data_IF_537497978345
#
_entry.id   IF_537497978345
#
_cell.length_a   1.000
_cell.length_b   1.000
_cell.length_c   1.000
_cell.angle_alpha   90.00
_cell.angle_beta   90.00
_cell.angle_gamma   90.00
#
_symmetry.space_group_name_H-M   'P 1'
#
loop_
_entity.id
_entity.type
_entity.pdbx_description
1 polymer ?
#
# COMPACT_ATOMS: atom_id res chain seq x y z
N UNK A 1 -42.99 -49.15 43.40
CA UNK A 1 -42.82 -49.19 41.78
C UNK A 1 -41.70 -48.81 41.74
N UNK A 2 -40.57 -49.34 41.91
CA UNK A 2 -38.83 -49.03 41.61
C UNK A 2 -38.81 -49.65 40.03
N UNK A 3 -39.16 -48.40 39.41
CA UNK A 3 -38.12 -48.09 37.94
C UNK A 3 -36.34 -48.39 38.04
N UNK A 4 -36.75 -49.73 38.02
CA UNK A 4 -35.02 -50.28 37.28
C UNK A 4 -34.69 -49.43 36.12
N UNK A 5 -33.52 -48.70 36.03
CA UNK A 5 -32.84 -48.14 35.05
C UNK A 5 -32.07 -49.43 34.04
N UNK A 6 -32.31 -49.95 33.78
CA UNK A 6 -31.55 -51.23 32.95
C UNK A 6 -30.35 -50.36 32.01
N UNK A 7 -29.27 -50.59 32.73
CA UNK A 7 -27.96 -49.95 32.62
C UNK A 7 -27.81 -50.27 30.72
N UNK A 8 -28.05 -49.58 30.15
CA UNK A 8 -27.49 -50.38 28.49
C UNK A 8 -25.90 -50.68 28.81
N UNK A 9 -25.63 -51.99 28.25
CA UNK A 9 -23.91 -52.70 28.36
C UNK A 9 -23.42 -51.42 27.38
N UNK A 10 -22.27 -51.30 27.71
CA UNK A 10 -21.52 -50.46 26.54
C UNK A 10 -20.66 -51.62 25.48
N UNK A 11 -21.21 -51.83 24.46
CA UNK A 11 -20.62 -52.56 24.29
C UNK A 11 -18.64 -52.52 23.90
N UNK A 12 -18.08 -53.57 24.01
CA UNK A 12 -16.74 -53.48 24.02
C UNK A 12 -15.92 -52.94 22.38
N UNK A 13 -15.14 -52.07 22.39
CA UNK A 13 -14.52 -51.47 21.30
C UNK A 13 -13.98 -53.10 20.77
N UNK A 14 -14.05 -52.83 18.85
CA UNK A 14 -13.75 -53.74 17.65
C UNK A 14 -12.35 -53.12 17.46
N UNK A 15 -11.42 -53.81 17.49
CA UNK A 15 -10.34 -53.27 15.66
C UNK A 15 -10.85 -53.10 14.83
N UNK A 16 -11.27 -51.94 14.46
CA UNK A 16 -11.74 -52.02 12.65
C UNK A 16 -10.72 -52.05 11.90
N UNK A 17 -11.32 -52.67 10.54
CA UNK A 17 -10.41 -52.72 9.40
C UNK A 17 -10.80 -51.98 8.21
N UNK A 18 -10.69 -51.69 7.07
CA UNK A 18 -11.01 -50.96 6.10
C UNK A 18 -12.12 -52.54 5.44
N UNK A 19 -11.97 -53.81 5.73
CA UNK A 19 -12.87 -54.72 5.14
C UNK A 19 -14.32 -54.58 6.09
N UNK A 20 -13.70 -54.79 7.55
CA UNK A 20 -15.08 -55.10 8.19
C UNK A 20 -15.97 -53.44 8.09
N UNK A 21 -15.06 -52.26 8.12
CA UNK A 21 -16.19 -50.90 7.70
C UNK A 21 -16.83 -51.23 6.25
N UNK A 22 -16.58 -52.11 5.51
CA UNK A 22 -17.04 -51.98 3.93
C UNK A 22 -18.54 -53.14 4.34
N UNK A 23 -18.46 -53.94 5.22
CA UNK A 23 -19.24 -54.84 5.31
C UNK A 23 -19.76 -54.97 6.09
N UNK A 24 -19.90 -53.41 6.92
CA UNK A 24 -21.07 -53.09 7.91
C UNK A 24 -22.41 -52.87 7.22
N UNK A 25 -23.41 -53.85 7.95
CA UNK A 25 -25.00 -53.39 7.77
C UNK A 25 -25.53 -52.44 8.06
N UNK A 26 -26.42 -51.82 7.23
CA UNK A 26 -27.36 -50.70 7.67
C UNK A 26 -28.60 -51.11 8.59
N UNK A 27 -29.00 -50.19 9.25
CA UNK A 27 -29.94 -50.24 10.34
C UNK A 27 -31.12 -49.23 10.22
N UNK A 28 -32.21 -49.42 10.39
CA UNK A 28 -33.33 -48.50 10.56
C UNK A 28 -33.11 -47.15 11.38
N UNK A 29 -32.07 -47.55 12.05
CA UNK A 29 -31.57 -45.93 13.35
C UNK A 29 -29.91 -46.50 13.20
N UNK A 30 -29.29 -44.92 12.77
CA UNK A 30 -28.43 -45.43 12.88
C UNK A 30 -27.60 -45.82 14.35
N UNK A 31 -26.34 -46.22 14.20
CA UNK A 31 -25.58 -46.19 15.27
C UNK A 31 -23.85 -46.21 15.32
N UNK A 32 -23.32 -46.60 16.23
CA UNK A 32 -21.94 -46.18 16.92
C UNK A 32 -21.11 -47.65 16.67
N UNK A 33 -19.74 -47.54 16.39
CA UNK A 33 -19.27 -48.50 16.52
C UNK A 33 -18.11 -48.20 17.09
N UNK A 34 -17.27 -48.04 18.50
CA UNK A 34 -16.05 -47.89 18.79
C UNK A 34 -15.35 -48.65 18.18
N UNK A 35 -14.02 -47.92 18.10
CA UNK A 35 -13.01 -48.25 17.82
C UNK A 35 -11.90 -49.16 18.56
N UNK A 36 -10.58 -49.89 18.94
CA UNK A 36 -9.74 -50.10 19.65
C UNK A 36 -8.87 -49.05 20.05
N UNK A 37 -8.92 -47.73 19.30
CA UNK A 37 -8.51 -46.73 19.44
C UNK A 37 -9.16 -45.57 20.24
N UNK A 38 -8.62 -45.34 21.39
CA UNK A 38 -9.51 -44.43 22.44
C UNK A 38 -9.76 -43.28 21.67
N UNK A 39 -11.32 -42.82 22.00
CA UNK A 39 -11.87 -41.78 21.52
C UNK A 39 -12.67 -41.83 19.78
N UNK A 40 -12.38 -42.75 18.56
CA UNK A 40 -12.85 -43.26 17.94
C UNK A 40 -13.84 -43.81 17.60
N UNK A 41 -14.76 -43.65 16.43
CA UNK A 41 -16.25 -44.20 16.32
C UNK A 41 -16.56 -44.08 15.63
N UNK A 42 -17.33 -45.00 14.47
CA UNK A 42 -17.52 -45.11 13.18
C UNK A 42 -19.18 -45.03 13.55
N UNK A 43 -19.82 -43.71 13.03
CA UNK A 43 -21.15 -43.67 12.72
C UNK A 43 -21.59 -44.73 11.44
N UNK A 44 -22.60 -45.12 11.55
CA UNK A 44 -23.24 -45.88 10.28
C UNK A 44 -24.63 -45.06 10.39
N UNK A 45 -25.39 -44.97 8.97
CA UNK A 45 -26.45 -44.26 8.87
C UNK A 45 -27.34 -44.95 8.16
N UNK A 46 -28.48 -44.82 7.87
CA UNK A 46 -29.73 -46.47 7.44
C UNK A 46 -29.37 -46.14 5.96
N UNK A 47 -29.12 -44.47 5.38
CA UNK A 47 -28.52 -44.83 3.99
C UNK A 47 -27.37 -44.73 3.65
N UNK A 48 -26.75 -45.85 4.60
CA UNK A 48 -25.12 -46.99 4.37
C UNK A 48 -23.92 -46.17 4.85
N UNK A 49 -24.14 -44.00 4.71
CA UNK A 49 -23.03 -43.37 4.94
C UNK A 49 -22.01 -43.46 6.06
N UNK A 50 -21.03 -43.96 6.17
CA UNK A 50 -20.64 -44.29 6.98
C UNK A 50 -19.16 -42.95 7.52
N UNK A 51 -19.55 -42.60 8.56
CA UNK A 51 -18.93 -41.17 9.31
C UNK A 51 -18.19 -41.60 10.58
N UNK A 52 -16.59 -41.22 10.38
CA UNK A 52 -15.67 -40.83 11.29
C UNK A 52 -15.97 -39.95 12.33
N UNK A 53 -15.83 -40.14 13.96
CA UNK A 53 -16.12 -39.07 14.99
C UNK A 53 -15.11 -39.82 15.83
N UNK A 54 -14.71 -38.58 16.84
CA UNK A 54 -13.77 -38.73 17.96
C UNK A 54 -14.41 -37.91 18.57
N UNK A 55 -14.73 -38.98 20.00
CA UNK A 55 -15.17 -38.76 21.04
C UNK A 55 -14.89 -38.09 22.48
N UNK A 56 -14.60 -36.78 22.55
CA UNK A 56 -14.03 -37.07 23.86
C UNK A 56 -14.83 -36.11 24.76
N UNK A 57 -13.57 -35.99 26.29
CA UNK A 57 -14.88 -35.00 27.01
C UNK A 57 -13.89 -34.28 28.04
N UNK A 58 -13.68 -32.94 27.07
CA UNK A 58 -13.14 -32.00 28.33
C UNK A 58 -13.16 -31.68 29.34
N UNK A 59 -12.03 -31.24 30.42
CA UNK A 59 -12.43 -31.12 31.74
C UNK A 59 -13.68 -30.02 31.81
N UNK A 60 -14.14 -30.20 33.33
CA UNK A 60 -15.24 -29.89 33.52
C UNK A 60 -16.73 -29.94 32.37
N UNK A 61 -16.56 -30.20 31.36
CA UNK A 61 -17.28 -29.88 30.23
C UNK A 61 -18.05 -31.58 29.57
N UNK A 62 -19.42 -31.42 29.40
CA UNK A 62 -20.26 -32.59 28.52
C UNK A 62 -19.30 -33.25 27.93
N UNK A 63 -19.35 -34.72 27.03
CA UNK A 63 -19.14 -34.90 25.91
C UNK A 63 -19.08 -34.07 24.95
N UNK A 64 -18.22 -34.18 23.77
CA UNK A 64 -18.01 -33.56 22.84
C UNK A 64 -17.73 -34.34 21.27
N UNK A 65 -18.42 -34.02 20.65
CA UNK A 65 -17.95 -35.08 19.06
C UNK A 65 -17.59 -34.40 17.99
N UNK A 66 -16.41 -34.86 18.04
CA UNK A 66 -15.69 -34.25 16.51
C UNK A 66 -16.09 -35.04 15.38
N UNK A 67 -16.54 -34.35 13.99
CA UNK A 67 -16.59 -35.14 12.68
C UNK A 67 -15.22 -35.06 12.45
N UNK A 68 -14.82 -36.30 11.88
CA UNK A 68 -13.40 -36.28 11.51
C UNK A 68 -13.00 -36.36 9.98
N UNK A 69 -14.30 -37.27 9.15
CA UNK A 69 -14.39 -37.46 7.71
C UNK A 69 -15.28 -38.57 7.38
N UNK A 70 -15.44 -38.45 6.59
CA UNK A 70 -16.18 -39.70 5.70
C UNK A 70 -15.33 -40.66 5.44
N UNK A 71 -15.60 -42.22 5.82
CA UNK A 71 -14.83 -43.79 5.50
C UNK A 71 -14.84 -43.60 4.02
N UNK A 72 -15.43 -43.23 3.05
CA UNK A 72 -15.19 -42.57 1.72
C UNK A 72 -13.64 -42.08 1.25
N UNK A 73 -13.78 -41.36 1.91
CA UNK A 73 -12.07 -40.37 2.67
C UNK A 73 -11.19 -40.40 2.94
N UNK A 74 -11.54 -41.10 4.21
CA UNK A 74 -10.50 -41.41 5.50
C UNK A 74 -10.53 -42.56 5.37
N UNK A 75 -10.07 -43.57 5.17
CA UNK A 75 -9.56 -45.13 5.87
C UNK A 75 -9.29 -45.30 7.60
N UNK A 76 -9.43 -46.70 8.13
CA UNK A 76 -9.34 -46.56 9.25
C UNK A 76 -8.14 -46.48 9.59
N UNK A 77 -7.21 -46.39 9.07
CA UNK A 77 -5.49 -45.86 9.54
C UNK A 77 -5.46 -44.56 9.08
N UNK A 78 -6.01 -44.21 8.59
CA UNK A 78 -6.21 -42.15 8.55
C UNK A 78 -7.16 -41.91 9.91
N UNK A 79 -7.92 -42.40 9.87
CA UNK A 79 -8.82 -42.02 11.04
C UNK A 79 -8.06 -42.21 12.79
N UNK A 80 -7.30 -43.53 12.81
CA UNK A 80 -6.49 -43.97 13.77
C UNK A 80 -5.52 -42.59 14.19
N UNK A 81 -4.82 -42.01 12.77
CA UNK A 81 -3.93 -41.24 12.86
C UNK A 81 -4.54 -39.82 13.25
N UNK A 82 -5.65 -39.54 12.46
CA UNK A 82 -6.13 -38.19 13.17
C UNK A 82 -6.58 -38.18 14.86
N UNK A 83 -7.33 -39.25 14.81
CA UNK A 83 -7.20 -39.15 16.19
C UNK A 83 -5.94 -39.31 17.62
N UNK A 84 -5.06 -39.89 16.95
CA UNK A 84 -3.91 -39.62 17.84
C UNK A 84 -3.69 -38.23 17.47
N UNK A 85 -3.24 -37.55 16.89
CA UNK A 85 -3.23 -35.79 16.44
C UNK A 85 -4.01 -34.97 17.57
N UNK A 86 -5.63 -35.56 17.70
CA UNK A 86 -6.26 -34.51 18.32
C UNK A 86 -6.03 -35.23 19.65
N UNK A 87 -5.93 -36.18 20.02
CA UNK A 87 -5.95 -36.97 22.03
C UNK A 87 -3.88 -35.84 22.28
N UNK A 88 -3.11 -35.62 21.28
CA UNK A 88 -2.08 -34.50 21.58
C UNK A 88 -2.52 -33.46 21.73
N UNK A 89 -2.90 -32.89 20.89
CA UNK A 89 -3.53 -31.50 21.20
C UNK A 89 -4.55 -31.24 22.21
N UNK A 90 -5.11 -32.59 22.41
CA UNK A 90 -5.78 -32.10 23.84
C UNK A 90 -5.42 -32.90 24.96
N UNK A 91 -4.28 -32.76 25.02
CA UNK A 91 -3.14 -33.40 25.98
C UNK A 91 -2.19 -31.95 26.25
N UNK A 92 -1.82 -30.78 25.26
CA UNK A 92 -1.37 -29.82 25.19
C UNK A 92 -2.99 -28.62 25.57
N UNK A 93 -3.41 -28.80 26.38
CA UNK A 93 -4.93 -28.25 26.00
C UNK A 93 -5.48 -26.83 25.26
N UNK A 94 -5.06 -28.06 23.74
CA UNK A 94 -5.69 -27.28 22.87
C UNK A 94 -7.00 -27.97 22.71
N UNK A 95 -8.33 -27.78 22.85
CA UNK A 95 -9.43 -28.11 22.43
C UNK A 95 -10.01 -28.28 21.07
N UNK A 96 -9.93 -29.01 20.22
CA UNK A 96 -10.09 -28.96 18.87
C UNK A 96 -11.42 -28.30 18.47
N UNK A 97 -12.83 -28.39 19.43
CA UNK A 97 -13.70 -27.62 18.93
C UNK A 97 -13.72 -26.16 18.74
N UNK A 98 -13.39 -25.78 20.31
CA UNK A 98 -12.88 -24.59 20.37
C UNK A 98 -11.70 -23.79 19.22
N UNK A 99 -10.87 -24.52 19.32
CA UNK A 99 -10.13 -24.09 18.11
C UNK A 99 -10.57 -23.78 16.75
N UNK A 100 -11.17 -24.80 16.30
CA UNK A 100 -12.34 -24.94 15.01
C UNK A 100 -13.14 -23.33 15.14
N UNK A 101 -13.80 -23.48 16.35
CA UNK A 101 -15.10 -22.11 16.73
C UNK A 101 -14.15 -21.08 16.27
N UNK A 102 -13.10 -20.91 16.98
CA UNK A 102 -12.08 -19.67 17.25
C UNK A 102 -11.71 -19.14 15.86
N UNK A 103 -11.23 -20.32 14.85
CA UNK A 103 -11.01 -20.55 13.06
C UNK A 103 -12.10 -19.98 12.78
N UNK A 104 -13.13 -20.37 12.62
CA UNK A 104 -14.29 -19.93 11.72
C UNK A 104 -14.66 -18.25 11.91
N UNK A 105 -14.65 -18.04 13.38
CA UNK A 105 -14.72 -16.64 13.96
C UNK A 105 -13.57 -15.95 13.47
N UNK A 106 -12.46 -15.86 12.92
CA UNK A 106 -11.35 -15.35 12.45
C UNK A 106 -11.70 -14.59 11.34
N UNK A 107 -11.35 -13.24 11.24
CA UNK A 107 -11.65 -12.53 10.43
C UNK A 107 -11.41 -12.84 8.60
N UNK A 108 -11.58 -12.74 7.60
CA UNK A 108 -11.23 -12.52 6.32
C UNK A 108 -10.16 -11.82 6.28
N UNK A 109 -9.54 -12.07 5.27
CA UNK A 109 -8.35 -11.12 4.46
C UNK A 109 -8.86 -9.57 4.14
N UNK A 110 -10.05 -9.98 3.40
CA UNK A 110 -10.47 -8.42 2.97
C UNK A 110 -11.41 -7.59 4.67
N UNK A 111 -11.81 -8.13 5.42
CA UNK A 111 -12.75 -7.55 6.56
C UNK A 111 -11.36 -7.22 7.45
N UNK A 112 -10.56 -7.92 7.64
CA UNK A 112 -9.15 -7.27 8.47
C UNK A 112 -8.63 -6.34 7.95
N UNK A 113 -8.13 -6.26 6.87
CA UNK A 113 -7.73 -4.99 5.77
C UNK A 113 -8.39 -4.15 5.56
N UNK A 114 -9.88 -3.58 5.49
CA UNK A 114 -10.73 -2.69 6.16
C UNK A 114 -11.22 -2.07 7.86
N UNK A 115 -11.00 -3.15 8.73
CA UNK A 115 -10.64 -2.70 9.93
C UNK A 115 -8.90 -2.22 9.53
N UNK A 116 -8.11 -2.08 9.53
CA UNK A 116 -6.56 -1.87 9.58
C UNK A 116 -6.62 -0.88 9.10
N UNK A 117 -7.22 -0.65 7.63
CA UNK A 117 -7.69 1.11 7.15
C UNK A 117 -7.98 1.85 8.06
N UNK A 118 -9.43 1.81 7.92
CA UNK A 118 -10.09 2.46 9.21
C UNK A 118 -9.88 2.83 10.78
N UNK A 119 -9.20 1.78 11.36
CA UNK A 119 -8.88 2.21 12.89
C UNK A 119 -7.52 2.23 12.41
N UNK A 120 -6.72 1.65 12.02
CA UNK A 120 -4.72 1.84 12.49
C UNK A 120 -4.37 3.18 11.31
N UNK A 121 -4.58 2.83 10.11
CA UNK A 121 -3.79 3.76 9.57
C UNK A 121 -4.19 4.91 8.94
N UNK A 122 -5.73 5.41 9.74
CA UNK A 122 -6.33 6.38 9.47
C UNK A 122 -6.37 7.29 11.32
N UNK A 123 -6.52 6.95 11.87
CA UNK A 123 -6.57 6.79 13.12
C UNK A 123 -4.69 7.47 14.46
N UNK A 124 -4.17 6.23 14.01
CA UNK A 124 -3.01 5.86 14.46
C UNK A 124 -2.08 7.62 14.10
N UNK A 125 -1.12 8.28 15.02
CA UNK A 125 -0.16 9.51 14.53
C UNK A 125 1.15 8.73 13.88
N UNK A 126 0.86 7.65 12.88
CA UNK A 126 2.46 7.45 12.71
C UNK A 126 2.56 7.49 11.11
N UNK A 127 1.51 7.83 10.33
CA UNK A 127 1.72 7.57 8.74
C UNK A 127 1.14 9.10 7.69
N UNK A 128 2.10 9.43 7.17
CA UNK A 128 1.58 10.18 6.75
C UNK A 128 0.98 10.45 6.11
N UNK A 129 -0.20 11.63 5.43
CA UNK A 129 -1.44 11.65 5.11
C UNK A 129 -1.04 10.71 3.51
N UNK A 130 0.15 11.31 2.80
CA UNK A 130 0.56 11.26 1.64
C UNK A 130 0.69 9.44 1.30
N UNK A 131 1.20 8.94 2.48
CA UNK A 131 1.38 7.13 2.23
C UNK A 131 0.04 6.84 2.38
N UNK A 132 -1.03 6.71 3.46
CA UNK A 132 -2.44 6.32 3.68
C UNK A 132 -3.00 6.59 1.93
N UNK A 133 -2.85 8.40 1.73
CA UNK A 133 -3.61 7.68 0.12
C UNK A 133 -3.12 6.93 -0.87
N UNK A 134 -1.73 6.65 -0.90
CA UNK A 134 -1.07 5.63 -1.87
C UNK A 134 -1.44 4.38 -1.18
N UNK A 135 -1.48 3.71 0.01
CA UNK A 135 -1.52 2.83 0.34
C UNK A 135 -3.54 2.59 -0.10
N UNK A 136 -4.49 3.26 0.29
CA UNK A 136 -5.40 3.25 -0.23
C UNK A 136 -5.56 3.06 -1.82
N UNK A 137 -4.83 4.08 -2.48
CA UNK A 137 -5.48 3.82 -4.10
C UNK A 137 -4.97 2.38 -4.36
N UNK A 138 -3.82 1.78 -3.72
CA UNK A 138 -3.02 0.38 -4.52
C UNK A 138 -4.12 -0.81 -3.72
N UNK A 139 -5.06 -0.33 -2.30
CA UNK A 139 -5.98 -1.67 -1.67
C UNK A 139 -7.32 -1.19 -2.82
N UNK A 140 -7.54 -0.02 -2.65
CA UNK A 140 -9.17 0.11 -3.23
C UNK A 140 -9.56 -0.63 -4.48
N UNK A 141 -9.02 -0.58 -5.27
CA UNK A 141 -9.72 -1.58 -6.30
C UNK A 141 -10.11 -3.41 -5.54
N UNK A 142 -8.94 -3.67 -4.78
CA UNK A 142 -9.28 -4.88 -4.00
C UNK A 142 -10.18 -5.01 -3.22
N UNK A 143 -10.50 -3.97 -2.17
CA UNK A 143 -10.88 -3.92 -0.87
C UNK A 143 -12.52 -3.46 -0.65
N UNK A 144 -12.69 -2.14 -1.65
CA UNK A 144 -13.34 -1.39 -1.23
C UNK A 144 -14.06 -1.27 -2.56
N UNK A 145 -14.25 -1.66 -3.59
CA UNK A 145 -15.11 -2.35 -4.91
C UNK A 145 -15.97 -3.07 -4.91
N UNK A 146 -16.91 -2.85 -4.62
CA UNK A 146 -18.00 -3.81 -4.83
C UNK A 146 -17.79 -3.51 -6.43
N UNK A 147 -17.77 -4.11 -7.11
CA UNK A 147 -17.05 -3.70 -9.13
C UNK A 147 -18.39 -5.00 -9.55
N UNK A 148 -19.20 -4.34 -10.20
CA UNK A 148 -20.14 -5.05 -10.76
C UNK A 148 -19.43 -5.05 -12.65
N UNK A 149 -18.45 -4.62 -12.60
CA UNK A 149 -17.94 -4.51 -13.66
C UNK A 149 -17.05 -5.93 -14.48
N UNK A 150 -17.32 -6.47 -15.43
CA UNK A 150 -17.05 -7.99 -15.19
C UNK A 150 -15.51 -8.07 -15.89
N UNK A 151 -15.08 -6.73 -16.66
CA UNK A 151 -13.62 -6.50 -17.16
C UNK A 151 -12.61 -6.68 -15.80
N UNK A 152 -12.96 -5.83 -14.76
CA UNK A 152 -12.33 -5.68 -13.47
C UNK A 152 -12.24 -6.80 -12.64
N UNK A 153 -13.56 -7.47 -12.82
CA UNK A 153 -13.68 -9.10 -12.04
C UNK A 153 -12.93 -10.28 -12.84
N UNK A 154 -12.48 -10.27 -13.95
CA UNK A 154 -11.69 -10.75 -14.74
C UNK A 154 -10.03 -10.60 -14.74
N UNK A 155 -9.77 -9.33 -14.56
CA UNK A 155 -8.94 -8.93 -14.43
C UNK A 155 -8.09 -8.97 -12.92
N UNK A 156 -8.61 -9.89 -12.08
CA UNK A 156 -8.35 -10.05 -10.76
C UNK A 156 -9.22 -10.89 -10.34
N UNK A 157 -9.35 -12.14 -10.61
CA UNK A 157 -10.21 -12.77 -9.84
C UNK A 157 -9.54 -13.71 -9.02
N UNK A 158 -7.82 -14.02 -9.08
CA UNK A 158 -7.23 -14.68 -8.14
C UNK A 158 -7.17 -13.60 -6.94
N UNK A 159 -7.26 -12.19 -6.94
CA UNK A 159 -7.68 -11.75 -5.59
C UNK A 159 -8.27 -11.52 -5.27
N UNK A 160 -10.03 -11.58 -5.45
CA UNK A 160 -11.08 -12.32 -5.25
C UNK A 160 -10.70 -13.41 -3.59
N UNK A 161 -10.02 -14.71 -4.47
CA UNK A 161 -9.93 -15.75 -3.53
C UNK A 161 -9.19 -15.22 -2.45
N UNK A 162 -8.02 -14.56 -2.31
CA UNK A 162 -7.18 -14.07 -1.10
C UNK A 162 -8.38 -13.31 -0.14
N UNK A 163 -9.32 -12.14 -0.52
CA UNK A 163 -10.04 -11.54 0.16
C UNK A 163 -10.79 -12.40 0.87
N UNK A 164 -11.44 -13.35 0.26
CA UNK A 164 -12.40 -14.47 1.18
C UNK A 164 -11.89 -15.15 2.11
N UNK A 165 -10.58 -15.50 1.44
CA UNK A 165 -9.65 -16.71 2.87
C UNK A 165 -9.56 -15.89 4.22
N UNK A 166 -9.68 -16.91 5.02
CA UNK A 166 -9.26 -16.47 6.44
C UNK A 166 -7.77 -16.04 6.16
N UNK A 167 -6.80 -14.81 7.55
CA UNK A 167 -5.54 -14.99 7.91
C UNK A 167 -4.64 -15.65 7.75
N UNK A 168 -4.98 -17.12 8.34
CA UNK A 168 -4.19 -17.77 8.74
C UNK A 168 -4.40 -19.25 7.39
N UNK A 169 -5.36 -19.27 7.04
CA UNK A 169 -5.64 -20.07 5.57
C UNK A 169 -4.62 -19.67 4.25
N UNK A 170 -4.52 -17.63 4.12
CA UNK A 170 -3.24 -17.75 3.29
C UNK A 170 -1.92 -18.26 3.58
N UNK A 171 -1.07 -19.15 2.70
CA UNK A 171 -0.11 -19.85 2.59
C UNK A 171 1.42 -18.43 1.84
N UNK A 172 2.51 -18.93 2.11
CA UNK A 172 3.78 -18.38 1.07
C UNK A 172 3.50 -18.26 -0.41
N UNK A 173 3.01 -19.39 -0.79
CA UNK A 173 2.81 -19.91 -1.88
C UNK A 173 1.79 -19.24 -2.47
N UNK A 174 0.66 -19.09 -2.03
CA UNK A 174 -0.77 -18.32 -2.31
C UNK A 174 0.11 -16.81 -2.62
N UNK A 175 0.76 -16.42 -1.59
CA UNK A 175 1.24 -14.92 -1.41
C UNK A 175 2.31 -14.84 -2.93
N UNK A 176 3.04 -16.07 -3.02
CA UNK A 176 3.99 -15.74 -4.04
C UNK A 176 3.67 -15.67 -6.08
N UNK A 177 2.41 -16.51 -5.95
CA UNK A 177 1.29 -17.00 -6.85
C UNK A 177 0.91 -15.45 -7.36
N UNK A 178 0.51 -14.37 -5.99
CA UNK A 178 -0.70 -13.44 -6.30
C UNK A 178 0.50 -13.01 -6.98
N UNK A 179 1.74 -12.40 -6.31
CA UNK A 179 2.66 -11.70 -7.59
C UNK A 179 3.06 -11.78 -8.57
N UNK A 180 3.41 -13.32 -8.63
CA UNK A 180 3.06 -13.42 -10.26
C UNK A 180 2.55 -13.19 -10.99
N UNK A 181 1.05 -13.16 -11.23
CA UNK A 181 0.04 -12.83 -11.65
C UNK A 181 -0.16 -11.37 -11.82
N UNK A 182 -0.33 -10.93 -10.48
CA UNK A 182 -0.07 -9.05 -10.94
C UNK A 182 1.30 -8.61 -11.46
N UNK A 183 2.60 -9.37 -11.49
CA UNK A 183 3.66 -8.92 -12.39
C UNK A 183 3.49 -9.13 -13.62
N UNK A 184 2.92 -9.98 -14.30
CA UNK A 184 2.48 -9.93 -15.75
C UNK A 184 1.36 -8.89 -16.61
N UNK A 185 1.20 -8.21 -15.35
CA UNK A 185 -0.24 -6.88 -15.73
C UNK A 185 0.34 -5.58 -15.29
N UNK A 186 1.22 -5.66 -13.76
CA UNK A 186 1.88 -4.60 -13.42
C UNK A 186 3.00 -4.39 -12.70
N UNK A 187 4.68 -5.15 -13.19
CA UNK A 187 5.23 -5.22 -12.20
C UNK A 187 5.38 -4.53 -10.53
N UNK A 188 5.78 -3.30 -10.88
CA UNK A 188 5.37 -1.94 -9.82
C UNK A 188 4.82 -2.40 -8.99
N UNK A 189 3.20 -2.21 -9.71
CA UNK A 189 2.16 -2.56 -8.61
C UNK A 189 2.00 -3.88 -7.38
N UNK A 190 2.28 -5.08 -8.45
CA UNK A 190 2.91 -6.38 -7.82
C UNK A 190 3.76 -6.13 -6.42
N UNK A 191 4.76 -5.62 -6.95
CA UNK A 191 6.05 -4.61 -5.87
C UNK A 191 5.16 -4.51 -4.55
N UNK A 192 4.43 -3.04 -5.01
CA UNK A 192 3.79 -2.38 -3.78
C UNK A 192 2.57 -2.91 -3.09
N UNK A 193 2.05 -3.81 -3.49
CA UNK A 193 1.29 -4.14 -2.98
C UNK A 193 1.30 -5.53 -2.28
N UNK A 194 2.73 -6.25 -2.22
CA UNK A 194 3.08 -7.12 -1.00
C UNK A 194 3.90 -6.21 -0.63
N UNK A 195 4.36 -5.07 -0.56
CA UNK A 195 4.80 -4.59 0.40
C UNK A 195 3.86 -4.13 1.24
N UNK A 196 2.61 -3.65 1.28
CA UNK A 196 1.30 -3.33 2.34
C UNK A 196 0.92 -4.48 2.94
N UNK A 197 0.52 -5.26 2.25
CA UNK A 197 0.25 -6.70 2.26
C UNK A 197 1.36 -7.37 3.82
N UNK A 198 2.60 -7.22 3.66
CA UNK A 198 3.89 -7.34 4.36
C UNK A 198 3.56 -6.68 5.65
N UNK A 199 2.95 -5.34 5.49
CA UNK A 199 3.39 -4.04 6.43
C UNK A 199 1.65 -4.53 7.13
N UNK A 200 0.30 -4.83 6.29
CA UNK A 200 -0.88 -5.35 6.88
C UNK A 200 -0.33 -6.37 8.00
N UNK A 201 0.34 -7.73 7.25
CA UNK A 201 0.16 -8.66 8.42
C UNK A 201 1.31 -8.88 9.56
N UNK A 202 2.24 -7.59 9.17
CA UNK A 202 2.66 -7.63 10.18
C UNK A 202 2.12 -7.25 11.55
N UNK A 203 0.78 -5.97 11.55
CA UNK A 203 0.43 -5.80 12.40
C UNK A 203 -0.70 -6.96 12.67
N UNK A 204 -1.21 -7.42 11.72
CA UNK A 204 -1.47 -8.58 12.30
C UNK A 204 -0.78 -9.56 13.49
N UNK A 205 -0.32 -9.81 13.10
CA UNK A 205 0.51 -10.79 14.13
C UNK A 205 0.60 -10.31 15.68
N UNK A 206 1.17 -8.61 15.77
CA UNK A 206 1.34 -7.84 16.51
C UNK A 206 -0.49 -7.49 17.49
N UNK A 207 -1.58 -8.30 16.71
CA UNK A 207 -2.73 -8.22 17.38
C UNK A 207 -3.34 -9.49 17.37
N UNK A 208 -2.18 -10.78 17.10
CA UNK A 208 -2.24 -12.02 17.24
C UNK A 208 -3.71 -12.69 16.34
N UNK A 209 -4.08 -11.79 15.11
CA UNK A 209 -5.34 -12.37 14.13
C UNK A 209 -4.19 -13.48 13.43
N UNK A 210 -2.88 -13.33 13.64
CA UNK A 210 -2.48 -14.60 12.58
C UNK A 210 -0.80 -14.77 13.15
N UNK A 211 -0.38 -16.14 13.21
CA UNK A 211 1.14 -16.48 13.39
C UNK A 211 2.30 -16.29 12.92
N UNK A 212 1.83 -15.84 11.72
CA UNK A 212 2.72 -15.53 10.56
C UNK A 212 2.72 -14.82 9.63
N UNK A 213 3.61 -14.42 8.76
CA UNK A 213 3.66 -13.27 7.46
C UNK A 213 4.25 -13.63 5.76
N UNK A 214 3.10 -14.69 5.53
CA UNK A 214 3.30 -14.87 3.91
C UNK A 214 3.58 -14.14 3.14
N UNK A 215 3.53 -12.93 2.93
CA UNK A 215 4.44 -11.50 2.03
C UNK A 215 5.47 -11.66 2.79
N UNK A 216 6.32 -12.18 3.49
CA UNK A 216 7.81 -11.98 3.76
C UNK A 216 8.64 -12.70 2.17
N UNK A 217 8.00 -12.09 1.51
CA UNK A 217 8.56 -12.79 -0.05
C UNK A 217 9.96 -12.17 -0.42
N UNK A 218 11.32 -13.23 -0.44
CA UNK A 218 12.73 -12.56 -0.39
C UNK A 218 12.41 -11.46 -2.05
N UNK A 219 13.55 -10.83 -1.46
CA UNK A 219 13.84 -9.31 -2.43
C UNK A 219 14.18 -10.01 -3.86
N UNK A 220 15.16 -10.90 -4.13
CA UNK A 220 15.05 -11.04 -5.38
C UNK A 220 13.97 -12.16 -6.29
N UNK A 221 12.75 -12.03 -5.18
CA UNK A 221 11.85 -12.83 -6.28
C UNK A 221 10.69 -11.50 -6.81
N UNK A 222 11.10 -10.46 -6.27
CA UNK A 222 10.46 -8.62 -6.58
C UNK A 222 10.72 -8.67 -8.13
N UNK A 223 10.14 -7.79 -8.71
CA UNK A 223 9.92 -7.33 -9.71
C UNK A 223 11.40 -6.03 -9.59
N UNK A 224 12.37 -6.67 -10.48
CA UNK A 224 13.34 -5.05 -10.90
C UNK A 224 12.54 -4.06 -11.28
N UNK A 225 12.60 -3.07 -10.42
CA UNK A 225 12.32 -1.49 -10.98
C UNK A 225 13.49 -1.12 -11.48
N UNK A 226 13.21 -0.31 -12.89
CA UNK A 226 14.45 0.38 -13.41
C UNK A 226 14.92 1.37 -12.65
N UNK A 227 15.77 1.98 -12.42
CA UNK A 227 16.63 3.24 -12.11
C UNK A 227 16.65 3.72 -13.44
N UNK A 228 15.47 5.07 -12.87
CA UNK A 228 15.81 5.99 -14.59
C UNK A 228 17.24 7.36 -13.73
N UNK A 229 17.85 7.22 -14.14
CA UNK A 229 18.86 8.20 -14.02
C UNK A 229 19.05 9.22 -15.02
N UNK A 230 17.73 9.50 -15.30
CA UNK A 230 17.64 10.39 -16.36
C UNK A 230 17.84 12.27 -15.25
N UNK A 231 19.23 12.84 -15.92
CA UNK A 231 19.51 13.97 -16.14
C UNK A 231 19.81 14.64 -17.32
N UNK A 232 20.22 15.65 -17.60
CA UNK A 232 20.55 16.83 -18.43
C UNK A 232 21.64 17.21 -18.21
N UNK A 233 22.75 16.80 -18.82
CA UNK A 233 24.13 17.52 -19.07
C UNK A 233 24.21 18.94 -18.52
N UNK A 234 25.23 19.15 -18.67
CA UNK A 234 25.63 21.05 -18.21
C UNK A 234 25.07 21.52 -19.37
N UNK A 235 25.41 21.31 -20.84
CA UNK A 235 24.93 21.92 -21.74
C UNK A 235 23.72 22.17 -21.99
N UNK A 236 23.10 21.00 -21.85
CA UNK A 236 21.66 20.84 -21.83
C UNK A 236 20.95 21.95 -20.73
N UNK A 237 21.64 21.76 -19.49
CA UNK A 237 20.60 22.05 -18.41
C UNK A 237 20.79 23.56 -18.63
N UNK A 238 22.00 24.04 -19.04
CA UNK A 238 22.30 25.70 -19.63
C UNK A 238 21.17 26.13 -20.26
N UNK A 239 21.29 25.43 -21.75
CA UNK A 239 19.61 25.19 -22.08
C UNK A 239 18.37 25.69 -21.90
N UNK A 240 18.05 25.03 -21.05
CA UNK A 240 16.81 24.71 -20.18
C UNK A 240 16.67 25.77 -19.74
N UNK A 241 17.81 26.24 -18.63
CA UNK A 241 17.77 27.43 -17.44
C UNK A 241 17.15 28.70 -18.70
N UNK A 242 18.02 28.99 -19.62
CA UNK A 242 17.76 30.25 -20.64
C UNK A 242 16.64 29.93 -21.34
N UNK A 243 15.63 28.81 -21.60
CA UNK A 243 14.35 28.83 -22.05
C UNK A 243 13.45 29.45 -20.82
N UNK A 244 13.74 28.84 -19.63
CA UNK A 244 13.17 28.78 -18.36
C UNK A 244 13.05 30.35 -18.15
N UNK A 245 14.01 30.94 -17.93
CA UNK A 245 14.12 31.77 -17.39
C UNK A 245 14.91 33.52 -18.23
N UNK A 246 13.70 34.16 -18.91
CA UNK A 246 13.83 35.04 -19.11
C UNK A 246 13.84 36.37 -18.93
N UNK A 247 14.68 37.31 -18.59
CA UNK A 247 14.46 39.04 -18.13
C UNK A 247 14.68 39.82 -19.10
N UNK A 248 13.84 40.58 -19.18
CA UNK A 248 13.99 42.34 -19.59
C UNK A 248 15.36 42.80 -18.71
N UNK A 249 16.75 43.04 -19.74
CA UNK A 249 17.75 43.13 -19.02
C UNK A 249 17.78 44.83 -18.43
N UNK A 250 16.83 45.91 -18.93
CA UNK A 250 16.85 47.12 -18.56
C UNK A 250 16.01 47.04 -16.66
N UNK A 251 15.16 46.29 -16.65
CA UNK A 251 14.01 46.26 -16.00
C UNK A 251 14.69 45.35 -15.40
N UNK A 252 15.00 44.16 -15.71
CA UNK A 252 15.31 42.84 -14.55
C UNK A 252 14.14 42.36 -14.42
N UNK A 253 12.80 42.66 -14.82
CA UNK A 253 11.44 41.88 -14.83
C UNK A 253 11.87 40.62 -16.06
N UNK A 254 10.28 39.92 -15.68
CA UNK A 254 10.02 38.74 -16.65
C UNK A 254 10.16 39.34 -18.26
N UNK A 255 10.56 38.94 -19.19
CA UNK A 255 10.40 39.17 -20.26
C UNK A 255 9.26 38.39 -20.90
N UNK A 256 8.09 39.32 -21.07
CA UNK A 256 6.18 38.74 -21.38
C UNK A 256 6.34 38.19 -22.30
N UNK A 257 7.01 38.83 -23.40
CA UNK A 257 7.10 38.00 -25.20
C UNK A 257 7.51 36.96 -25.04
N UNK A 258 8.93 36.90 -24.71
CA UNK A 258 8.97 35.41 -24.70
C UNK A 258 7.81 34.48 -24.29
N UNK A 259 7.95 34.11 -23.24
CA UNK A 259 6.34 33.48 -22.66
C UNK A 259 5.50 33.47 -23.49
N UNK A 260 4.72 34.52 -24.11
CA UNK A 260 3.96 34.43 -24.78
C UNK A 260 3.89 34.31 -26.09
N UNK A 261 4.93 34.08 -27.04
CA UNK A 261 4.96 33.74 -28.45
C UNK A 261 5.64 32.33 -28.17
N UNK A 262 5.75 31.70 -26.82
CA UNK A 262 6.15 30.67 -27.10
C UNK A 262 5.11 29.32 -25.84
N UNK A 263 4.15 30.41 -25.90
CA UNK A 263 2.74 29.83 -24.90
C UNK A 263 3.30 29.10 -23.34
N UNK A 264 4.45 29.30 -23.18
CA UNK A 264 5.00 28.98 -21.82
C UNK A 264 3.90 29.70 -20.47
N UNK A 265 4.37 28.85 -19.51
CA UNK A 265 3.49 29.70 -18.10
C UNK A 265 4.66 29.99 -17.53
N UNK A 266 4.79 31.16 -17.30
CA UNK A 266 6.24 31.79 -16.21
C UNK A 266 5.96 31.07 -14.81
N UNK A 267 4.95 31.56 -14.10
CA UNK A 267 4.86 30.70 -12.63
C UNK A 267 5.52 29.00 -13.27
N UNK A 268 5.39 28.18 -13.93
CA UNK A 268 5.90 26.90 -14.11
C UNK A 268 7.08 27.17 -14.40
N UNK A 269 7.65 27.67 -15.35
CA UNK A 269 8.87 27.63 -15.84
C UNK A 269 9.85 28.26 -14.86
N UNK A 270 9.70 29.41 -13.90
CA UNK A 270 10.70 29.49 -12.65
C UNK A 270 10.63 28.68 -12.35
N UNK A 271 9.15 27.80 -11.84
CA UNK A 271 9.39 27.04 -10.67
C UNK A 271 10.39 25.55 -11.27
N UNK A 272 10.24 25.33 -12.52
CA UNK A 272 10.95 24.28 -12.71
C UNK A 272 12.83 24.99 -12.83
N UNK A 273 13.33 26.00 -13.19
CA UNK A 273 14.53 26.79 -13.01
C UNK A 273 15.02 26.45 -11.75
N UNK A 274 13.71 26.88 -10.64
CA UNK A 274 14.07 26.90 -9.09
C UNK A 274 14.78 25.44 -8.81
N UNK A 275 13.92 24.35 -9.20
CA UNK A 275 13.66 23.18 -8.86
C UNK A 275 15.11 22.57 -9.64
N UNK A 276 15.73 22.67 -10.49
CA UNK A 276 17.22 22.69 -11.20
C UNK A 276 18.48 23.28 -10.47
N UNK A 277 18.00 24.49 -10.07
CA UNK A 277 18.69 25.24 -9.02
C UNK A 277 19.50 25.15 -7.42
N UNK A 278 18.38 24.01 -6.85
CA UNK A 278 17.95 23.83 -5.63
C UNK A 278 18.10 22.41 -5.50
N UNK A 279 17.09 21.71 -6.18
CA UNK A 279 17.35 20.06 -6.23
C UNK A 279 15.75 19.86 -5.79
N UNK A 280 15.14 20.66 -5.01
CA UNK A 280 13.87 20.43 -4.42
C UNK A 280 12.96 20.32 -4.80
N UNK A 281 11.73 19.11 -4.45
CA UNK A 281 10.92 18.63 -4.66
C UNK A 281 9.67 19.20 -4.97
N UNK A 282 9.09 19.28 -6.14
CA UNK A 282 8.40 19.92 -6.55
C UNK A 282 6.80 20.07 -5.52
N UNK A 283 6.20 18.40 -4.95
CA UNK A 283 5.02 18.85 -4.75
C UNK A 283 5.03 19.24 -2.65
N UNK A 284 6.25 19.19 -2.64
CA UNK A 284 6.91 18.90 -0.93
C UNK A 284 7.04 20.77 -0.07
N UNK A 285 8.21 21.02 -1.46
CA UNK A 285 9.54 21.78 -0.46
C UNK A 285 9.41 22.79 -2.24
N UNK A 286 9.64 22.72 -3.15
CA UNK A 286 9.25 23.63 -4.11
C UNK A 286 7.90 24.33 -4.43
N UNK A 287 7.26 23.67 -5.18
CA UNK A 287 5.58 24.48 -5.16
C UNK A 287 5.09 25.17 -3.96
N UNK A 288 5.16 24.73 -2.77
CA UNK A 288 4.48 25.55 -1.84
C UNK A 288 5.57 26.40 -1.27
N UNK A 289 6.36 26.71 -1.78
CA UNK A 289 7.40 27.68 -0.33
C UNK A 289 6.69 28.68 -1.00
N UNK A 290 6.75 29.97 0.20
CA UNK A 290 6.13 30.79 1.15
C UNK A 290 7.51 31.99 1.10
N UNK A 291 7.01 32.84 0.46
CA UNK A 291 8.26 34.37 0.52
C UNK A 291 8.52 34.81 2.50
N UNK A 292 7.68 34.15 3.62
CA UNK A 292 8.28 34.20 5.05
C UNK A 292 8.85 33.02 5.01
N UNK A 293 9.33 31.69 4.33
CA UNK A 293 10.44 31.17 4.26
C UNK A 293 11.63 31.63 4.26
N UNK A 294 11.58 32.59 3.02
CA UNK A 294 12.85 33.28 2.50
C UNK A 294 13.52 34.04 3.59
N UNK A 295 14.86 33.66 4.07
CA UNK A 295 15.54 34.93 4.93
C UNK A 295 16.51 35.10 3.87
N UNK A 296 16.71 36.61 4.49
CA UNK A 296 17.99 37.27 3.90
C UNK A 296 18.08 37.18 2.43
N UNK A 297 17.28 36.87 1.14
CA UNK A 297 17.07 37.72 0.42
C UNK A 297 18.51 38.15 -0.83
N UNK A 298 18.49 39.50 -0.13
CA UNK A 298 19.32 40.25 -0.09
C UNK A 298 20.76 40.38 0.20
N UNK A 299 20.90 39.26 1.02
CA UNK A 299 22.03 39.49 1.91
C UNK A 299 23.09 38.56 1.42
N UNK A 300 24.36 38.40 2.09
CA UNK A 300 25.63 37.81 1.17
C UNK A 300 25.24 36.18 1.64
N UNK A 301 24.22 35.65 2.59
CA UNK A 301 23.85 34.75 3.05
C UNK A 301 22.38 33.91 2.87
N UNK A 302 21.78 34.48 2.13
CA UNK A 302 20.21 33.79 2.24
C UNK A 302 19.88 32.31 2.03
N UNK A 303 18.83 31.94 3.04
CA UNK A 303 18.80 30.90 3.04
C UNK A 303 17.01 30.69 3.28
N UNK A 304 16.54 29.36 3.23
CA UNK A 304 15.46 28.75 3.21
C UNK A 304 15.24 27.71 4.05
N UNK A 305 14.18 28.91 5.00
CA UNK A 305 13.30 27.42 6.13
C UNK A 305 12.54 26.72 6.23
N UNK A 306 12.39 25.29 6.51
CA UNK A 306 11.09 24.83 6.21
C UNK A 306 11.04 24.11 7.39
N UNK A 307 9.97 24.44 8.17
CA UNK A 307 8.92 24.05 9.21
C UNK A 307 9.01 22.30 9.60
N UNK A 308 8.52 21.94 8.60
CA UNK A 308 9.11 20.25 8.02
C UNK A 308 9.52 19.94 6.34
N UNK A 309 10.09 19.00 6.64
CA UNK A 309 10.71 18.21 5.63
C UNK A 309 10.66 17.04 5.19
N UNK A 310 10.31 16.34 4.14
CA UNK A 310 10.15 14.57 3.88
C UNK A 310 11.03 13.64 5.17
N UNK A 311 12.26 14.46 5.73
CA UNK A 311 13.59 13.24 6.22
C UNK A 311 13.91 14.55 7.78
N UNK A 312 13.09 15.66 7.63
CA UNK A 312 13.11 16.47 9.09
C UNK A 312 12.41 15.50 10.17
N UNK A 313 12.99 15.58 11.66
CA UNK A 313 12.64 15.30 12.96
C UNK A 313 11.62 16.05 13.03
N UNK A 314 10.37 15.62 13.45
CA UNK A 314 9.34 16.09 14.46
C UNK A 314 10.10 17.30 14.96
N UNK A 315 9.49 18.42 14.63
CA UNK A 315 9.64 19.73 15.43
C UNK A 315 10.97 20.63 14.97
N UNK A 316 11.94 20.28 14.04
CA UNK A 316 13.61 20.74 14.19
C UNK A 316 13.07 21.41 12.81
N UNK A 317 13.06 22.54 12.13
CA UNK A 317 12.98 23.16 11.10
C UNK A 317 14.52 22.96 10.27
N UNK A 318 14.40 23.13 8.99
CA UNK A 318 15.56 22.62 8.34
C UNK A 318 15.95 23.75 7.44
N UNK A 319 16.89 24.23 7.46
CA UNK A 319 17.29 25.32 6.97
C UNK A 319 18.68 24.86 5.84
N UNK A 320 18.28 25.74 4.42
CA UNK A 320 19.21 25.35 3.07
C UNK A 320 19.90 26.82 2.63
N UNK A 321 20.85 26.39 2.46
CA UNK A 321 21.22 27.65 1.56
C UNK A 321 20.47 28.15 0.60
N UNK A 322 20.48 29.49 0.00
CA UNK A 322 20.59 30.07 -1.80
C UNK A 322 21.23 29.72 -2.47
N UNK A 323 21.59 28.44 -3.86
CA UNK A 323 21.97 28.73 -4.70
C UNK A 323 21.60 30.50 -5.68
N UNK A 324 23.01 30.92 -5.76
CA UNK A 324 22.97 32.21 -6.61
C UNK A 324 22.13 32.34 -7.95
N UNK A 325 21.76 31.28 -7.92
CA UNK A 325 20.91 31.38 -9.56
C UNK A 325 19.26 31.06 -9.14
N UNK A 326 19.29 30.07 -7.71
CA UNK A 326 18.08 30.33 -7.48
C UNK A 326 17.60 31.79 -6.80
N UNK A 327 18.52 32.41 -6.42
CA UNK A 327 18.36 33.84 -5.43
C UNK A 327 18.31 35.20 -6.92
N UNK A 328 18.74 34.84 -8.18
CA UNK A 328 18.31 35.44 -9.18
C UNK A 328 17.31 35.24 -9.28
N UNK A 329 16.36 33.85 -9.47
CA UNK A 329 15.04 33.63 -9.85
C UNK A 329 14.06 34.22 -8.63
N UNK A 330 14.50 34.65 -7.40
CA UNK A 330 13.60 34.82 -6.64
C UNK A 330 13.54 36.34 -6.75
N UNK A 331 14.70 36.98 -7.19
CA UNK A 331 14.62 38.08 -7.19
C UNK A 331 13.73 38.68 -8.60
N UNK A 332 14.29 37.73 -9.56
CA UNK A 332 13.28 38.76 -10.56
C UNK A 332 11.92 38.39 -10.38
N UNK A 333 11.33 37.36 -9.66
CA UNK A 333 9.69 37.18 -9.21
C UNK A 333 9.34 38.60 -8.07
N UNK A 334 10.96 38.77 -7.05
CA UNK A 334 10.05 39.77 -6.07
C UNK A 334 9.89 40.99 -7.10
N UNK A 335 10.48 41.28 -7.91
CA UNK A 335 10.79 42.54 -8.94
C UNK A 335 9.63 42.55 -9.62
N UNK A 336 9.22 41.29 -10.38
CA UNK A 336 7.70 41.14 -10.97
C UNK A 336 6.52 41.32 -10.19
N UNK A 337 6.73 41.19 -9.01
CA UNK A 337 5.74 40.99 -8.31
C UNK A 337 5.06 42.35 -7.95
N UNK A 338 6.57 43.30 -7.68
CA UNK A 338 5.80 44.67 -7.33
C UNK A 338 4.91 45.49 -8.26
N UNK A 339 4.61 44.78 -9.65
CA UNK A 339 4.27 45.36 -10.49
C UNK A 339 2.83 44.98 -10.94
N UNK A 340 1.73 45.99 -9.77
CA UNK A 340 0.49 44.57 -10.12
C UNK A 340 -0.33 44.64 -10.80
N UNK A 341 -0.20 44.97 -11.77
CA UNK A 341 -1.31 45.29 -12.87
C UNK A 341 -1.20 43.90 -14.27
N UNK A 342 0.52 43.47 -14.01
CA UNK A 342 0.50 42.65 -15.43
C UNK A 342 1.21 41.94 -14.89
N UNK A 343 1.51 41.66 -13.44
CA UNK A 343 2.32 40.63 -13.05
C UNK A 343 1.20 39.08 -12.56
N UNK A 344 2.01 38.17 -13.09
CA UNK A 344 1.65 36.69 -12.96
C UNK A 344 1.87 36.22 -11.33
N UNK A 345 2.47 37.11 -10.80
CA UNK A 345 3.10 36.49 -9.31
C UNK A 345 2.17 37.60 -8.39
N UNK A 346 1.57 38.89 -8.73
CA UNK A 346 1.08 39.58 -7.56
C UNK A 346 -0.12 38.83 -7.50
N UNK A 347 -0.71 39.10 -6.19
CA UNK A 347 -1.92 39.14 -6.05
C UNK A 347 -2.36 39.78 -4.78
N UNK A 348 -3.16 40.24 -4.11
CA UNK A 348 -3.53 41.13 -3.07
C UNK A 348 -3.59 39.99 -1.93
N UNK A 349 -3.07 40.78 -0.53
CA UNK A 349 -2.64 40.38 0.63
C UNK A 349 -3.63 39.47 0.88
N UNK A 350 -4.98 39.89 0.78
CA UNK A 350 -6.43 38.91 1.10
C UNK A 350 -6.27 37.92 0.18
N UNK A 351 -6.01 37.35 -0.94
CA UNK A 351 -5.82 35.90 -1.98
C UNK A 351 -5.25 35.19 -0.97
N UNK A 352 -5.44 34.04 -0.74
CA UNK A 352 -4.12 32.84 -0.54
C UNK A 352 -2.66 32.69 -0.71
N UNK A 353 -3.12 32.83 -2.42
CA UNK A 353 -1.71 32.80 -3.33
C UNK A 353 -0.91 33.95 -2.89
N UNK A 354 -1.25 34.96 -2.56
CA UNK A 354 -0.09 35.97 -1.95
C UNK A 354 1.06 35.63 -1.52
N UNK A 355 0.60 34.73 -0.72
CA UNK A 355 1.85 33.97 0.33
C UNK A 355 3.05 33.03 -0.06
N UNK A 356 2.71 32.62 -1.75
CA UNK A 356 3.08 31.62 -1.99
C UNK A 356 4.44 32.62 -3.19
N UNK A 357 5.41 31.67 -3.35
CA UNK A 357 6.24 32.30 -4.23
C UNK A 357 5.79 31.44 -5.76
N UNK A 358 5.35 30.39 -5.71
CA UNK A 358 4.56 30.19 -6.90
C UNK A 358 3.11 29.91 -6.88
N UNK A 359 2.24 31.31 -7.14
CA UNK A 359 1.03 31.13 -6.81
C UNK A 359 0.24 30.28 -7.89
N UNK A 360 -0.97 29.66 -8.20
CA UNK A 360 -1.64 28.80 -8.72
C UNK A 360 -2.98 29.31 -9.73
N UNK A 361 -2.87 29.75 -10.61
CA UNK A 361 -3.50 30.36 -11.72
C UNK A 361 -5.31 29.47 -11.70
N UNK A 362 -5.07 28.15 -10.95
CA UNK A 362 -5.90 27.55 -10.88
C UNK A 362 -7.15 27.29 -9.67
N UNK A 363 -6.77 28.62 -8.52
CA UNK A 363 -6.63 28.76 -7.20
C UNK A 363 -8.54 28.92 -7.84
N UNK A 364 -9.69 28.41 -6.94
CA UNK A 364 -10.81 29.09 -7.13
C UNK A 364 -11.84 28.41 -8.35
N UNK A 365 -11.14 28.29 -9.09
CA UNK A 365 -11.43 27.54 -10.64
C UNK A 365 -11.76 26.30 -10.55
N UNK A 366 -12.98 26.10 -11.41
CA UNK A 366 -13.39 24.59 -11.80
C UNK A 366 -12.68 24.08 -12.49
N UNK A 367 -12.19 22.62 -11.88
CA UNK A 367 -11.61 21.30 -12.55
C UNK A 367 -12.56 20.14 -12.66
N UNK A 368 -11.84 18.94 -13.67
CA UNK A 368 -12.16 17.79 -13.58
C UNK A 368 -13.03 17.22 -12.33
N UNK A 369 -11.89 17.40 -11.06
CA UNK A 369 -11.70 16.95 -10.02
C UNK A 369 -12.48 17.87 -8.70
N UNK A 370 -13.20 19.08 -8.64
CA UNK A 370 -14.04 20.21 -8.60
C UNK A 370 -13.43 21.31 -8.60
N UNK A 371 -13.81 22.52 -7.36
CA UNK A 371 -13.05 23.84 -7.35
C UNK A 371 -11.36 23.44 -6.70
N UNK A 372 -10.54 23.83 -7.05
CA UNK A 372 -9.56 23.89 -6.90
C UNK A 372 -9.04 24.87 -5.37
N UNK A 373 -8.78 24.18 -4.51
CA UNK A 373 -8.43 24.67 -3.56
C UNK A 373 -6.90 24.75 -2.82
N UNK A 374 -6.05 24.37 -3.98
CA UNK A 374 -4.93 24.58 -3.88
C UNK A 374 -3.92 26.43 -4.17
N UNK A 375 -3.09 27.00 -3.56
CA UNK A 375 -3.13 28.18 -3.63
C UNK A 375 -1.80 28.46 -4.76
N UNK A 376 -0.76 27.47 -4.77
CA UNK A 376 0.29 27.93 -5.45
C UNK A 376 0.56 26.42 -6.55
N UNK A 377 0.86 26.22 -7.22
CA UNK A 377 1.88 25.73 -8.51
C UNK A 377 2.18 24.18 -8.31
N UNK A 378 1.12 23.32 -8.97
CA UNK A 378 1.85 21.60 -8.79
C UNK A 378 2.02 21.27 -9.64
N UNK A 379 1.34 21.27 -11.12
CA UNK A 379 1.66 20.54 -12.52
C UNK A 379 2.61 21.42 -13.25
N UNK A 380 4.04 21.00 -13.18
CA UNK A 380 4.61 21.61 -13.99
C UNK A 380 5.02 20.63 -15.13
N UNK A 381 4.92 19.65 -15.44
CA UNK A 381 4.80 18.38 -16.42
C UNK A 381 4.78 18.97 -17.73
N UNK A 382 3.58 19.40 -18.20
CA UNK A 382 3.33 20.27 -19.20
C UNK A 382 4.24 21.21 -19.87
N UNK A 383 4.57 22.05 -18.74
CA UNK A 383 5.60 23.24 -19.29
C UNK A 383 7.21 22.54 -19.45
N UNK A 384 7.35 21.47 -18.25
CA UNK A 384 8.28 21.08 -18.47
C UNK A 384 9.01 20.50 -19.79
N UNK A 385 7.66 19.36 -20.12
CA UNK A 385 7.99 18.98 -21.59
C UNK A 385 8.05 19.72 -22.67
N UNK A 386 8.01 21.00 -22.75
CA UNK A 386 8.22 21.86 -23.60
C UNK A 386 9.09 22.86 -23.85
N UNK A 387 9.65 23.16 -22.39
CA UNK A 387 10.98 23.35 -22.23
C UNK A 387 12.40 22.52 -22.48
N UNK A 388 11.68 21.27 -22.41
CA UNK A 388 12.87 20.67 -23.01
C UNK A 388 12.57 20.22 -24.35
N UNK A 389 11.83 20.02 -25.07
CA UNK A 389 11.79 20.35 -26.52
C UNK A 389 12.52 21.44 -27.30
N UNK A 390 12.19 22.77 -26.67
CA UNK A 390 12.39 23.59 -27.09
C UNK A 390 13.88 24.23 -27.00
N UNK A 391 14.46 23.25 -25.88
CA UNK A 391 16.09 23.28 -25.85
C UNK A 391 16.71 22.36 -26.07
N UNK A 392 16.19 21.42 -27.23
CA UNK A 392 16.83 20.53 -28.23
C UNK A 392 16.86 19.25 -27.72
N UNK A 393 16.42 18.84 -26.59
CA UNK A 393 16.12 17.63 -25.76
C UNK A 393 14.58 16.61 -26.15
N UNK A 394 15.25 16.03 -27.16
CA UNK A 394 14.23 15.36 -27.56
C UNK A 394 13.59 13.77 -26.74
N UNK A 395 14.80 13.28 -25.54
CA UNK A 395 14.03 12.01 -24.79
C UNK A 395 13.01 12.89 -23.51
N UNK A 396 12.10 11.77 -23.49
CA UNK A 396 10.84 11.71 -22.43
C UNK A 396 12.00 11.54 -21.42
N UNK A 397 12.07 12.99 -20.81
CA UNK A 397 12.84 13.17 -18.88
C UNK A 397 11.44 13.76 -17.72
N UNK A 398 11.38 12.60 -16.84
CA UNK A 398 10.22 12.89 -15.62
C UNK A 398 10.56 14.18 -15.20
N UNK A 399 10.02 14.70 -14.83
CA UNK A 399 10.34 16.22 -13.68
C UNK A 399 11.35 15.54 -12.22
N UNK A 400 11.37 15.18 -12.10
CA UNK A 400 11.98 13.85 -11.29
C UNK A 400 13.64 14.59 -11.32
N UNK A 401 13.82 14.58 -12.48
CA UNK A 401 14.94 14.79 -13.14
C UNK A 401 16.11 16.11 -13.13
N UNK A 402 15.00 16.84 -12.53
CA UNK A 402 15.27 18.20 -11.93
C UNK A 402 16.54 17.84 -10.71
N UNK A 403 16.32 16.69 -9.93
CA UNK A 403 16.99 16.69 -8.43
C UNK A 403 18.49 15.76 -9.24
N UNK A 404 18.00 14.67 -10.00
CA UNK A 404 19.51 14.07 -10.73
C UNK A 404 20.11 14.75 -11.30
N UNK A 405 19.44 15.83 -11.97
CA UNK A 405 20.71 16.89 -12.99
C UNK A 405 21.84 17.78 -11.97
N UNK A 406 21.26 17.87 -11.18
CA UNK A 406 22.04 19.05 -10.04
C UNK A 406 23.05 17.98 -9.44
N UNK A 407 22.65 16.73 -8.91
CA UNK A 407 23.79 16.26 -8.04
C UNK A 407 24.40 15.26 -9.08
N UNK A 408 24.04 14.44 -10.10
CA UNK A 408 25.11 14.09 -11.35
C UNK A 408 26.09 15.12 -11.75
N UNK A 409 25.82 16.68 -12.41
CA UNK A 409 26.75 17.29 -12.61
C UNK A 409 27.67 17.88 -11.50
N UNK A 410 27.34 17.82 -9.97
CA UNK A 410 28.07 18.38 -8.91
C UNK A 410 28.94 17.24 -8.80
N UNK A 411 28.63 15.79 -9.21
CA UNK A 411 29.42 14.59 -9.14
C UNK A 411 30.57 15.26 -9.75
N UNK A 412 30.35 14.99 -11.23
CA UNK A 412 30.91 15.45 -12.35
C UNK A 412 32.17 15.91 -12.43
N UNK A 413 31.81 17.08 -11.78
CA UNK A 413 32.28 18.64 -11.53
C UNK A 413 33.49 18.13 -10.28
N UNK A 414 33.15 17.69 -9.20
CA UNK A 414 34.15 17.37 -8.01
C UNK A 414 34.78 16.52 -7.58
N UNK A 415 34.35 15.05 -8.56
CA UNK A 415 34.76 14.06 -8.30
C UNK A 415 34.74 13.07 -7.17
N UNK A 416 33.67 13.68 -6.38
CA UNK A 416 32.87 13.13 -5.00
C UNK A 416 31.22 12.46 -4.94
#
# INVERSE_FOLDING_TARGET
MENEKVKKEKAKPINLTDALVRGLPTKEKDYFISDTTPGLRLRVWPGGEKVWYFIYRPKGKNPQKLKLDNFKKLSVRGARTRCKKVNADLFNNIDPIESKKQWDDQPTLGEALRDWYSTTLTTKNGYRKATIKTIKACLSPWIFRKTNDLAIRNKFSQLEDLKTKKLHDITKEMAEQFHKTLTSKSPIVANRLVQYLKMFFNHAIEKELCNNNPFRIKYKKLNAEKEYADFLDSTELHRVMENAVQEDQRTGRLLKSHYENNRLIPVACLLIAFQFATSRRTGSEASNLKWSQIIGLDSSYPRIVYDKTKTSDKGTPTTFPIPGEAKRILQIIARDRLNNEDSKFYYPPSDPRSKYIFPSRKYGKKTKSGISKIPYWQDVRGTFSKLLKMSGVDRHLKNYATRHTLATNLLAETGN
#
